data_IF_037280784971
#
_entry.id   IF_037280784971
#
_cell.length_a   1.000
_cell.length_b   1.000
_cell.length_c   1.000
_cell.angle_alpha   90.00
_cell.angle_beta   90.00
_cell.angle_gamma   90.00
#
_symmetry.space_group_name_H-M   'P 1'
#
loop_
_entity.id
_entity.type
_entity.pdbx_description
1 polymer ?
#
# COMPACT_ATOMS: atom_id res chain seq x y z
N UNK A 1 -2.75 -21.19 20.75
CA UNK A 1 -1.64 -20.22 20.88
C UNK A 1 -1.43 -19.50 21.67
N UNK A 2 0.00 -19.32 22.32
CA UNK A 2 -0.04 -18.45 23.34
C UNK A 2 0.49 -16.81 23.39
N UNK A 3 -0.75 -16.34 22.85
CA UNK A 3 -0.78 -14.92 22.07
C UNK A 3 -2.39 -13.94 23.18
N UNK A 4 -1.83 -12.83 23.13
CA UNK A 4 -2.80 -11.88 23.94
C UNK A 4 -3.52 -11.36 23.34
N UNK A 5 -4.54 -10.61 22.98
CA UNK A 5 -4.91 -9.56 21.42
C UNK A 5 -5.76 -8.64 22.10
N UNK A 6 -4.70 -7.11 22.28
CA UNK A 6 -4.93 -5.84 22.39
C UNK A 6 -5.81 -4.74 21.61
N UNK A 7 -6.39 -4.47 22.01
CA UNK A 7 -7.15 -3.53 21.04
C UNK A 7 -7.22 -1.93 21.67
N UNK A 8 -7.02 -0.92 21.46
CA UNK A 8 -6.66 0.51 21.52
C UNK A 8 -7.15 1.26 20.46
N UNK A 9 -7.84 2.36 21.05
CA UNK A 9 -8.14 3.05 19.84
C UNK A 9 -7.48 4.63 20.82
N UNK A 10 -6.98 5.52 19.45
CA UNK A 10 -6.13 6.81 19.87
C UNK A 10 -7.30 8.18 19.86
N UNK A 11 -7.35 7.91 21.17
CA UNK A 11 -8.72 9.15 21.38
C UNK A 11 -8.65 10.21 20.70
N UNK A 12 -7.63 10.81 20.35
CA UNK A 12 -7.58 12.22 19.25
C UNK A 12 -7.66 12.09 17.76
N UNK A 13 -7.00 11.23 17.45
CA UNK A 13 -6.94 11.04 16.17
C UNK A 13 -7.90 9.55 15.09
N UNK A 14 -8.64 8.45 16.34
CA UNK A 14 -9.00 7.94 16.00
C UNK A 14 -8.58 6.54 15.43
N UNK A 15 -7.04 6.49 15.43
CA UNK A 15 -6.41 5.39 15.17
C UNK A 15 -6.70 4.36 15.67
N UNK A 16 -7.01 3.22 15.21
CA UNK A 16 -7.20 2.13 15.55
C UNK A 16 -5.90 1.32 15.81
N UNK A 17 -5.26 0.68 17.09
CA UNK A 17 -4.36 -0.26 17.31
C UNK A 17 -5.19 -1.78 17.93
N UNK A 18 -4.22 -2.80 17.13
CA UNK A 18 -4.44 -4.11 17.35
C UNK A 18 -2.85 -4.81 17.68
N UNK A 19 -2.95 -4.89 18.95
CA UNK A 19 -1.30 -5.70 18.98
C UNK A 19 -1.36 -7.19 19.62
N UNK A 20 -0.99 -8.32 18.84
CA UNK A 20 -1.01 -9.63 19.01
C UNK A 20 0.55 -10.22 19.25
N UNK A 21 -0.05 -10.01 21.29
CA UNK A 21 1.63 -9.87 21.90
C UNK A 21 1.76 -12.00 22.23
N UNK A 22 2.53 -11.84 21.85
CA UNK A 22 3.14 -13.27 22.30
C UNK A 22 4.89 -13.06 22.34
N UNK A 23 5.62 -14.28 22.06
CA UNK A 23 6.78 -14.79 22.66
C UNK A 23 8.00 -14.62 21.37
N UNK A 24 7.20 -14.48 20.26
CA UNK A 24 8.23 -14.44 19.08
C UNK A 24 8.86 -12.98 19.09
N UNK A 25 10.66 -13.39 18.75
CA UNK A 25 11.32 -12.55 18.58
C UNK A 25 11.13 -11.75 17.34
N UNK A 26 10.19 -12.12 16.17
CA UNK A 26 10.13 -11.38 14.86
C UNK A 26 8.81 -10.55 15.28
N UNK A 27 9.20 -9.37 15.26
CA UNK A 27 7.94 -8.18 15.32
C UNK A 27 7.95 -7.68 13.74
N UNK A 28 6.11 -7.76 13.92
CA UNK A 28 5.37 -7.53 12.70
C UNK A 28 5.16 -5.94 13.12
N UNK A 29 5.22 -4.95 12.21
CA UNK A 29 3.81 -3.69 12.11
C UNK A 29 3.15 -4.09 10.57
N UNK A 30 1.93 -3.52 10.46
CA UNK A 30 1.18 -3.32 9.08
C UNK A 30 0.29 -2.25 9.32
N UNK A 31 0.20 -0.97 8.49
CA UNK A 31 -0.68 -0.04 8.19
C UNK A 31 -1.70 -0.86 7.26
N UNK A 32 -3.15 -0.45 7.94
CA UNK A 32 -4.07 -1.35 7.50
C UNK A 32 -5.09 -0.45 6.84
N UNK A 33 -5.13 -0.05 5.74
CA UNK A 33 -6.16 1.27 4.82
C UNK A 33 -7.47 0.32 4.69
N UNK A 34 -8.84 1.06 5.20
CA UNK A 34 -10.10 0.84 4.26
C UNK A 34 -10.25 0.99 3.06
N UNK A 35 -9.53 0.87 1.68
CA UNK A 35 -9.68 1.26 0.32
C UNK A 35 -10.63 0.45 -0.13
N UNK A 36 -12.05 0.20 -0.17
CA UNK A 36 -12.82 0.01 -0.98
C UNK A 36 -13.01 0.48 -2.37
N UNK A 37 -12.37 0.00 -3.85
CA UNK A 37 -12.22 0.25 -4.84
C UNK A 37 -13.74 0.87 -5.28
N UNK A 38 -14.01 1.59 -6.37
CA UNK A 38 -15.40 2.26 -6.83
C UNK A 38 -15.36 1.74 -8.61
N UNK A 39 -14.14 1.24 -8.98
CA UNK A 39 -13.78 0.87 -10.84
C UNK A 39 -12.58 0.00 -10.49
N UNK A 40 -12.42 -0.17 -11.89
CA UNK A 40 -10.96 -0.74 -12.41
C UNK A 40 -9.79 -0.10 -12.57
N UNK A 41 -9.80 1.07 -12.29
CA UNK A 41 -8.95 2.06 -12.54
C UNK A 41 -7.72 2.13 -11.68
N UNK A 42 -7.77 0.64 -10.74
CA UNK A 42 -5.85 0.44 -10.11
C UNK A 42 -5.93 1.60 -9.46
N UNK A 43 -6.69 2.32 -8.57
CA UNK A 43 -6.39 3.64 -7.50
C UNK A 43 -5.76 3.25 -6.53
N UNK A 44 -6.38 2.51 -6.00
CA UNK A 44 -5.53 1.40 -4.77
C UNK A 44 -3.71 0.96 -5.36
N UNK A 45 -3.66 0.49 -6.27
CA UNK A 45 -2.41 -0.05 -6.72
C UNK A 45 -1.22 1.14 -6.83
N UNK A 46 -2.08 2.00 -7.89
CA UNK A 46 -0.99 2.68 -8.02
C UNK A 46 -0.90 3.92 -6.98
N UNK A 47 -1.54 3.81 -5.95
CA UNK A 47 -1.92 4.53 -4.73
C UNK A 47 -0.45 3.60 -3.63
N UNK A 48 -0.60 2.76 -3.87
CA UNK A 48 0.45 2.12 -3.07
C UNK A 48 1.90 2.12 -3.65
N UNK A 49 2.29 2.18 -4.82
CA UNK A 49 3.53 2.08 -5.62
C UNK A 49 3.98 3.61 -4.90
N UNK A 50 3.04 4.50 -5.45
CA UNK A 50 3.00 5.73 -5.59
C UNK A 50 3.67 6.35 -4.04
N UNK A 51 3.29 5.98 -3.01
CA UNK A 51 3.70 6.57 -1.20
C UNK A 51 4.95 6.31 -0.84
N UNK A 52 5.62 5.27 -1.98
CA UNK A 52 6.91 5.03 -1.68
C UNK A 52 8.19 5.98 -2.64
N UNK A 53 7.33 6.94 -3.43
CA UNK A 53 8.16 8.02 -4.30
C UNK A 53 8.46 9.28 -3.65
N UNK A 54 8.66 9.02 -2.06
CA UNK A 54 8.64 10.19 -1.29
C UNK A 54 8.07 11.05 -0.17
N UNK A 55 8.20 11.07 0.99
CA UNK A 55 7.45 11.93 1.98
C UNK A 55 7.74 13.33 2.86
N UNK A 56 7.26 13.54 3.13
CA UNK A 56 7.98 14.68 4.50
C UNK A 56 9.33 14.33 4.83
N UNK A 57 9.08 13.50 5.49
CA UNK A 57 10.57 12.94 6.42
C UNK A 57 11.35 12.67 5.77
N UNK A 58 11.19 11.67 4.54
CA UNK A 58 11.80 10.71 4.16
C UNK A 58 11.83 11.39 2.31
N UNK A 59 12.09 12.72 1.95
CA UNK A 59 12.00 13.00 0.63
C UNK A 59 13.33 12.44 -0.52
N UNK A 60 13.13 11.34 -0.52
CA UNK A 60 14.84 10.21 -1.29
C UNK A 60 13.50 9.88 -2.70
N UNK A 61 13.91 9.86 -3.91
CA UNK A 61 13.08 9.09 -5.21
C UNK A 61 13.34 8.12 -5.03
N UNK A 62 13.56 7.12 -4.04
CA UNK A 62 13.47 5.75 -4.00
C UNK A 62 13.50 5.00 -2.28
N UNK A 63 12.73 5.46 -1.40
CA UNK A 63 12.92 5.13 -0.16
C UNK A 63 13.31 3.74 0.21
N UNK A 64 12.03 3.04 -0.29
CA UNK A 64 12.01 1.45 -0.03
C UNK A 64 13.06 0.76 -0.93
N UNK A 65 13.14 1.19 -2.08
CA UNK A 65 14.42 0.23 -2.22
C UNK A 65 15.71 0.48 -1.95
N UNK A 66 16.02 1.93 -1.06
CA UNK A 66 17.30 2.10 -0.42
C UNK A 66 16.90 0.99 1.26
N UNK A 67 15.57 0.88 1.81
CA UNK A 67 15.20 0.30 2.94
C UNK A 67 15.54 -0.99 2.94
N UNK A 68 14.53 -1.77 1.24
CA UNK A 68 15.21 -3.01 1.25
C UNK A 68 16.87 -3.81 0.76
N UNK A 69 17.81 -2.52 0.78
CA UNK A 69 19.25 -2.71 0.52
C UNK A 69 19.52 -2.34 1.72
N UNK A 70 19.11 -2.10 2.73
CA UNK A 70 20.56 -1.82 3.97
C UNK A 70 19.43 -1.81 5.32
N UNK A 71 18.61 -2.37 5.37
CA UNK A 71 17.56 -2.91 6.54
C UNK A 71 18.05 -4.34 6.36
N UNK A 72 17.80 -4.46 7.84
CA UNK A 72 17.83 -5.86 8.51
C UNK A 72 16.32 -6.92 8.51
N UNK A 73 15.43 -6.37 7.74
CA UNK A 73 14.58 -6.52 7.74
C UNK A 73 14.19 -8.12 7.29
N UNK A 74 12.81 -9.00 8.20
CA UNK A 74 12.98 -9.91 7.81
C UNK A 74 11.32 -10.56 7.02
N UNK A 75 10.65 -9.15 6.39
CA UNK A 75 10.18 -8.86 5.76
C UNK A 75 9.42 -7.38 4.97
N UNK A 76 9.64 -6.98 4.00
CA UNK A 76 8.85 -6.09 3.48
C UNK A 76 8.17 -5.97 2.69
N UNK A 77 7.26 -5.54 2.64
CA UNK A 77 5.83 -5.75 1.45
C UNK A 77 4.41 -4.46 1.06
N UNK A 78 4.33 -4.62 0.03
CA UNK A 78 2.93 -3.85 -0.03
C UNK A 78 1.76 -4.72 -0.29
N UNK A 79 0.66 -4.53 -0.12
CA UNK A 79 -0.44 -5.21 -0.82
C UNK A 79 -1.99 -4.80 -1.15
N UNK A 80 -2.52 -4.58 -2.36
CA UNK A 80 -3.76 -4.31 -2.62
C UNK A 80 -4.74 -5.24 -2.67
N UNK A 81 -5.56 -4.62 -1.89
CA UNK A 81 -6.62 -6.24 -1.96
C UNK A 81 -8.35 -4.83 -2.32
N UNK A 82 -9.07 -5.63 -3.01
CA UNK A 82 -10.61 -4.87 -3.83
C UNK A 82 -10.66 -4.04 -2.54
N UNK A 83 -10.77 -4.22 -1.05
CA UNK A 83 -11.56 -3.86 0.14
C UNK A 83 -10.35 -2.98 0.93
N UNK A 84 -9.13 -3.01 1.09
CA UNK A 84 -8.35 -2.57 1.69
C UNK A 84 -6.93 -2.54 1.18
N UNK A 85 -5.68 -1.71 1.66
CA UNK A 85 -4.13 -1.47 1.68
C UNK A 85 -3.36 -1.73 2.61
N UNK A 86 -3.13 -2.57 2.63
CA UNK A 86 -1.67 -2.90 3.34
C UNK A 86 -0.63 -2.98 3.45
N UNK A 87 0.23 -2.23 4.47
CA UNK A 87 1.86 -1.74 4.88
C UNK A 87 2.17 -2.81 5.09
N UNK A 88 2.61 -3.69 5.54
CA UNK A 88 3.51 -4.69 6.40
C UNK A 88 5.00 -4.70 6.43
N UNK A 89 5.75 -4.82 7.69
CA UNK A 89 7.23 -5.19 7.49
C UNK A 89 7.26 -5.75 8.66
N UNK A 90 8.38 -7.11 8.89
CA UNK A 90 8.94 -7.17 9.98
C UNK A 90 10.27 -6.75 9.92
N UNK A 91 10.93 -7.51 11.31
CA UNK A 91 12.36 -7.48 11.77
C UNK A 91 12.37 -7.93 13.00
N UNK A 92 13.61 -8.92 13.27
CA UNK A 92 14.32 -9.67 14.34
C UNK A 92 15.25 -8.19 15.55
N UNK A 93 15.31 -7.22 14.86
CA UNK A 93 16.19 -6.08 15.36
C UNK A 93 15.12 -4.96 15.64
N UNK A 94 14.97 -4.87 17.06
CA UNK A 94 13.99 -4.02 17.39
C UNK A 94 14.28 -2.19 17.04
N UNK A 95 15.35 -1.57 16.86
CA UNK A 95 15.58 -0.36 16.09
C UNK A 95 15.74 -0.50 14.48
N UNK A 96 15.87 -1.64 13.89
CA UNK A 96 15.11 -1.33 12.11
C UNK A 96 13.49 -1.58 11.99
N UNK A 97 13.18 -2.58 13.38
CA UNK A 97 11.63 -2.72 13.43
C UNK A 97 11.33 -0.94 13.48
N UNK A 98 11.81 -0.06 14.11
CA UNK A 98 11.04 1.28 14.62
C UNK A 98 10.91 2.16 13.34
N UNK A 99 12.89 2.21 12.64
CA UNK A 99 13.09 2.78 11.83
C UNK A 99 12.40 2.21 10.42
N UNK A 100 11.80 1.06 10.08
CA UNK A 100 11.13 0.50 8.81
C UNK A 100 9.48 1.36 9.62
N UNK A 101 9.16 1.37 10.75
CA UNK A 101 7.77 1.68 10.98
C UNK A 101 7.57 3.37 10.84
N UNK A 102 8.82 3.74 11.02
CA UNK A 102 9.06 5.36 10.79
C UNK A 102 8.82 5.42 9.57
N UNK A 103 9.70 4.91 8.39
CA UNK A 103 9.93 5.17 7.12
C UNK A 103 8.12 5.14 6.40
N UNK A 104 7.86 3.43 6.88
CA UNK A 104 6.27 3.63 6.24
C UNK A 104 5.04 4.20 7.28
N UNK A 105 5.29 5.13 7.94
CA UNK A 105 4.05 5.71 8.61
C UNK A 105 3.98 7.24 7.99
N UNK A 106 5.48 7.51 7.51
CA UNK A 106 5.61 8.69 6.96
C UNK A 106 5.07 8.86 5.51
N UNK A 107 5.56 7.80 4.62
CA UNK A 107 5.09 7.46 3.76
C UNK A 107 3.62 7.38 3.20
N UNK A 108 2.59 6.94 4.22
CA UNK A 108 1.32 6.66 3.99
C UNK A 108 0.97 7.59 4.24
N UNK A 109 0.68 8.40 5.20
CA UNK A 109 0.17 9.51 6.28
C UNK A 109 0.58 10.94 5.24
N UNK A 110 2.04 11.27 5.27
CA UNK A 110 2.21 12.21 5.11
C UNK A 110 3.09 12.20 3.54
N UNK A 111 2.94 11.50 2.53
CA UNK A 111 3.76 11.39 1.32
C UNK A 111 3.36 12.95 0.35
N UNK A 112 4.35 12.98 -0.32
CA UNK A 112 4.61 14.27 -1.37
C UNK A 112 3.89 13.91 -2.96
N UNK A 113 2.89 14.44 -2.83
CA UNK A 113 2.46 14.13 -4.57
C UNK A 113 3.03 14.77 -5.34
N UNK A 114 3.86 14.26 -6.23
CA UNK A 114 4.60 15.00 -7.54
C UNK A 114 3.91 14.48 -8.72
N UNK A 115 3.77 15.03 -9.60
CA UNK A 115 2.97 14.44 -11.15
C UNK A 115 4.19 13.35 -11.65
N UNK A 116 5.43 13.91 -11.27
CA UNK A 116 6.07 13.01 -11.86
C UNK A 116 6.20 11.53 -11.33
N UNK A 117 5.92 11.34 -10.01
CA UNK A 117 5.73 10.03 -9.34
C UNK A 117 4.31 9.05 -9.86
N UNK A 118 3.60 10.12 -10.18
CA UNK A 118 2.45 9.36 -10.75
C UNK A 118 2.24 9.07 -12.26
N UNK A 119 2.61 9.76 -12.81
CA UNK A 119 3.50 9.58 -14.65
C UNK A 119 4.18 8.19 -14.69
N UNK A 120 4.92 8.11 -13.58
CA UNK A 120 6.02 7.09 -13.13
C UNK A 120 4.68 5.59 -12.89
N UNK A 121 4.46 5.76 -12.07
CA UNK A 121 3.91 4.35 -11.43
C UNK A 121 2.33 4.63 -12.26
N UNK A 122 1.48 5.37 -12.43
CA UNK A 122 0.47 5.35 -13.08
C UNK A 122 0.50 4.21 -14.58
N UNK A 123 0.59 5.80 -15.15
CA UNK A 123 0.61 5.83 -16.36
C UNK A 123 1.34 7.11 -17.43
N UNK A 124 2.03 6.83 -18.74
CA UNK A 124 2.39 8.36 -19.41
C UNK A 124 2.23 7.45 -21.38
N UNK A 125 1.97 8.29 -21.67
CA UNK A 125 2.45 8.44 -22.99
C UNK A 125 4.24 8.99 -23.52
N UNK A 126 4.37 7.39 -24.13
CA UNK A 126 5.98 7.68 -24.62
C UNK A 126 5.91 7.55 -25.83
N UNK A 127 6.65 7.75 -26.64
CA UNK A 127 7.11 7.86 -28.18
C UNK A 127 8.32 6.65 -28.21
N UNK A 128 7.83 5.54 -29.14
CA UNK A 128 8.93 4.64 -28.97
C UNK A 128 9.68 4.29 -30.10
N UNK A 129 10.55 3.77 -30.36
CA UNK A 129 11.77 3.77 -31.09
C UNK A 129 11.29 3.69 -32.95
N UNK A 130 10.11 3.38 -33.05
CA UNK A 130 9.20 3.48 -34.37
C UNK A 130 8.54 4.37 -34.27
N UNK A 131 8.58 5.46 -33.86
CA UNK A 131 8.14 6.66 -33.48
C UNK A 131 6.79 7.02 -33.48
N UNK A 132 6.47 5.96 -32.96
CA UNK A 132 4.77 5.53 -32.02
C UNK A 132 4.38 5.77 -30.81
N UNK A 133 3.07 6.36 -30.77
CA UNK A 133 3.13 6.64 -29.06
C UNK A 133 2.31 5.56 -28.51
N UNK A 134 3.13 5.04 -27.32
CA UNK A 134 2.44 4.13 -26.22
C UNK A 134 2.56 4.44 -24.71
N UNK A 135 1.64 3.64 -24.44
CA UNK A 135 1.54 4.06 -23.12
C UNK A 135 2.63 3.04 -22.10
N UNK A 136 3.12 3.80 -21.09
CA UNK A 136 3.94 3.02 -20.38
C UNK A 136 3.66 3.80 -19.21
N UNK A 137 3.97 2.88 -18.13
CA UNK A 137 3.99 3.13 -16.32
C UNK A 137 4.23 1.92 -15.44
N UNK A 138 4.21 1.81 -14.29
CA UNK A 138 4.89 1.12 -13.61
C UNK A 138 3.68 -0.32 -13.31
N UNK A 139 2.84 0.50 -13.06
CA UNK A 139 1.30 -0.50 -12.76
C UNK A 139 0.57 -1.04 -13.91
N UNK A 140 1.04 0.01 -14.94
CA UNK A 140 -0.15 0.12 -16.26
C UNK A 140 0.66 -1.45 -17.15
N UNK A 141 2.21 -1.59 -16.96
CA UNK A 141 2.79 -2.25 -17.15
C UNK A 141 2.59 -3.59 -16.84
N UNK A 142 2.98 -3.64 -15.63
CA UNK A 142 2.45 -4.80 -14.39
C UNK A 142 1.36 -5.45 -14.65
N UNK A 143 -0.16 -4.99 -14.74
CA UNK A 143 -1.41 -5.12 -15.70
C UNK A 143 -1.64 -5.61 -16.58
N UNK A 144 -1.10 -4.82 -17.13
CA UNK A 144 -0.82 -5.39 -18.86
C UNK A 144 -0.11 -7.28 -18.85
N UNK A 145 1.04 -7.06 -18.55
CA UNK A 145 1.35 -8.54 -18.15
C UNK A 145 0.55 -9.45 -17.38
N UNK A 146 0.21 -8.77 -16.69
CA UNK A 146 -1.35 -9.80 -15.73
C UNK A 146 -2.45 -10.10 -16.54
N UNK A 147 -3.07 -9.12 -17.57
CA UNK A 147 -4.03 -9.41 -18.71
C UNK A 147 -3.65 -10.23 -19.81
N UNK A 148 -2.42 -10.24 -20.14
CA UNK A 148 -1.56 -11.63 -20.95
C UNK A 148 -1.77 -13.23 -20.84
N UNK A 149 -2.26 -13.44 -19.77
CA UNK A 149 -2.70 -14.31 -18.99
C UNK A 149 -3.85 -14.90 -18.70
N UNK A 150 -4.58 -15.96 -20.10
CA UNK A 150 -5.59 -16.42 -19.93
C UNK A 150 -6.17 -16.99 -18.77
N UNK A 151 -5.29 -17.45 -17.57
CA UNK A 151 -6.06 -18.20 -16.43
C UNK A 151 -6.14 -17.01 -15.68
N UNK A 152 -5.57 -15.87 -15.59
CA UNK A 152 -5.76 -14.38 -14.66
C UNK A 152 -6.95 -13.72 -15.35
N UNK A 153 -7.48 -13.41 -16.48
CA UNK A 153 -8.60 -13.09 -17.23
C UNK A 153 -9.67 -13.96 -16.72
N UNK A 154 -9.47 -15.25 -17.07
CA UNK A 154 -10.49 -16.12 -16.82
C UNK A 154 -11.40 -16.40 -15.00
N UNK A 155 -9.88 -16.08 -14.26
CA UNK A 155 -9.61 -16.15 -12.71
C UNK A 155 -10.58 -14.92 -12.15
N UNK A 156 -10.05 -13.84 -12.89
CA UNK A 156 -10.89 -12.37 -12.87
C UNK A 156 -12.27 -12.17 -13.20
N UNK A 157 -12.80 -12.66 -14.48
CA UNK A 157 -13.92 -12.68 -14.88
C UNK A 157 -14.86 -13.55 -13.78
N UNK A 158 -14.36 -14.76 -13.62
CA UNK A 158 -15.30 -15.86 -12.39
C UNK A 158 -15.56 -14.98 -11.38
N UNK A 159 -14.43 -14.01 -10.77
CA UNK A 159 -14.77 -13.68 -9.65
C UNK A 159 -15.87 -12.50 -10.03
N UNK A 160 -15.60 -11.59 -10.58
CA UNK A 160 -16.80 -10.69 -11.29
C UNK A 160 -17.93 -11.32 -11.34
N UNK A 161 -18.37 -12.26 -11.94
CA UNK A 161 -19.57 -12.80 -11.78
C UNK A 161 -20.08 -12.96 -10.46
N UNK A 162 -19.09 -13.64 -9.82
CA UNK A 162 -19.64 -14.65 -8.12
C UNK A 162 -20.24 -13.51 -7.68
N UNK A 163 -19.13 -12.55 -7.45
CA UNK A 163 -19.36 -11.34 -6.38
C UNK A 163 -19.85 -9.75 -7.11
N UNK A 164 -20.58 -10.05 -8.24
CA UNK A 164 -21.20 -9.08 -9.24
C UNK A 164 -22.32 -7.74 -8.41
N UNK A 165 -22.04 -6.66 -8.12
CA UNK A 165 -22.56 -5.46 -7.25
C UNK A 165 -21.51 -5.36 -6.00
N UNK A 166 -20.87 -5.91 -5.78
CA UNK A 166 -19.80 -5.74 -4.50
C UNK A 166 -18.60 -5.07 -4.86
N UNK A 167 -17.48 -4.69 -4.33
CA UNK A 167 -15.98 -4.07 -4.29
C UNK A 167 -14.86 -5.66 -5.32
N UNK A 168 -15.86 -6.31 -5.01
CA UNK A 168 -14.95 -7.62 -5.32
C UNK A 168 -15.18 -8.05 -6.89
N UNK A 169 -16.50 -7.25 -7.05
CA UNK A 169 -16.70 -7.03 -8.81
C UNK A 169 -15.61 -6.13 -9.50
N UNK A 170 -14.54 -5.31 -8.91
CA UNK A 170 -13.56 -4.21 -9.33
C UNK A 170 -12.31 -5.04 -9.50
N UNK A 171 -11.74 -5.26 -10.44
CA UNK A 171 -10.11 -5.10 -10.45
C UNK A 171 -9.66 -4.14 -9.42
N UNK A 172 -9.16 -4.40 -7.97
CA UNK A 172 -8.22 -3.61 -7.47
C UNK A 172 -6.76 -3.29 -8.01
N UNK A 173 -5.93 -4.00 -8.94
CA UNK A 173 -5.11 -3.92 -9.54
C UNK A 173 -5.10 -2.76 -10.79
N UNK A 174 -5.96 -2.94 -11.15
CA UNK A 174 -6.32 -1.80 -12.73
C UNK A 174 -6.31 -2.59 -13.79
N UNK A 175 -7.41 -2.35 -14.64
CA UNK A 175 -7.70 -3.62 -15.37
C UNK A 175 -6.99 -2.17 -16.84
N UNK A 176 -6.00 -2.51 -17.41
CA UNK A 176 -5.58 -2.02 -18.42
C UNK A 176 -5.99 -0.92 -19.52
N UNK A 177 -7.26 -1.02 -19.81
CA UNK A 177 -8.16 -0.74 -20.48
C UNK A 177 -8.53 0.42 -19.92
N UNK A 178 -8.79 0.53 -18.39
CA UNK A 178 -9.46 1.89 -17.60
C UNK A 178 -8.30 2.29 -16.77
N UNK A 179 -7.31 1.94 -16.59
CA UNK A 179 -6.01 2.42 -16.08
C UNK A 179 -5.95 4.12 -16.30
N UNK A 180 -6.48 3.97 -18.15
CA UNK A 180 -5.40 5.37 -18.57
C UNK A 180 -6.84 6.78 -18.17
N UNK A 181 -7.73 6.23 -17.52
CA UNK A 181 -8.89 7.31 -17.41
C UNK A 181 -8.94 7.81 -16.04
N UNK A 182 -7.64 7.42 -15.32
CA UNK A 182 -7.64 7.80 -13.64
C UNK A 182 -6.59 9.06 -13.69
N UNK A 183 -6.94 10.23 -13.44
CA UNK A 183 -6.37 11.26 -13.41
C UNK A 183 -5.84 11.90 -11.95
N UNK A 184 -4.55 12.64 -11.87
CA UNK A 184 -3.67 12.76 -10.93
C UNK A 184 -4.63 13.68 -9.58
N UNK A 185 -5.70 14.45 -10.13
CA UNK A 185 -6.83 15.00 -9.48
C UNK A 185 -7.07 13.44 -8.74
N UNK A 186 -8.10 12.65 -9.02
CA UNK A 186 -8.73 11.40 -8.51
C UNK A 186 -7.48 10.78 -7.16
N UNK A 187 -6.04 10.49 -8.39
CA UNK A 187 -5.69 9.95 -7.38
C UNK A 187 -5.08 10.89 -5.98
N UNK A 188 -5.19 12.37 -5.93
CA UNK A 188 -4.83 12.71 -5.07
C UNK A 188 -6.23 12.98 -3.81
N UNK A 189 -7.41 13.01 -4.41
CA UNK A 189 -8.37 12.78 -3.87
C UNK A 189 -8.76 11.03 -3.07
N UNK A 190 -8.09 10.21 -3.80
CA UNK A 190 -8.26 8.75 -3.42
C UNK A 190 -7.49 8.60 -1.74
N UNK A 191 -5.83 9.26 -2.12
CA UNK A 191 -5.41 9.21 -0.58
C UNK A 191 -5.98 10.53 0.34
N UNK A 192 -6.35 11.84 0.17
CA UNK A 192 -7.17 11.78 1.12
C UNK A 192 -8.49 11.72 1.42
N UNK A 193 -9.04 10.79 0.79
CA UNK A 193 -10.31 9.72 1.32
C UNK A 193 -9.63 9.30 2.01
N UNK A 194 -9.18 8.16 1.92
CA UNK A 194 -8.76 6.44 2.59
C UNK A 194 -7.79 6.64 3.67
N UNK A 195 -6.67 7.76 3.60
CA UNK A 195 -5.28 7.84 4.16
C UNK A 195 -5.22 8.33 5.07
N UNK A 196 -6.17 8.23 6.52
CA UNK A 196 -6.14 8.82 7.56
C UNK A 196 -6.32 8.09 8.75
N UNK A 197 -5.70 8.49 9.62
CA UNK A 197 -5.31 7.80 11.14
C UNK A 197 -7.13 7.06 11.47
N UNK A 198 -7.60 7.43 11.44
CA UNK A 198 -9.07 7.25 12.09
C UNK A 198 -9.99 6.24 10.87
N UNK A 199 -9.23 5.63 9.62
CA UNK A 199 -9.17 4.81 8.38
C UNK A 199 -8.31 3.61 8.94
N UNK A 200 -7.46 3.61 9.41
CA UNK A 200 -6.39 3.00 9.73
C UNK A 200 -6.40 2.24 11.17
N UNK A 201 -5.86 0.83 10.56
CA UNK A 201 -5.57 -0.08 11.90
C UNK A 201 -4.18 -0.20 11.43
N UNK A 202 -3.28 -0.06 12.83
CA UNK A 202 -2.37 -0.24 13.17
C UNK A 202 -2.21 -1.63 13.69
N UNK A 203 -1.96 -2.90 12.68
CA UNK A 203 -1.70 -4.01 13.09
C UNK A 203 -0.15 -4.03 13.77
N UNK A 204 -0.21 -4.84 14.93
CA UNK A 204 0.87 -5.46 15.94
C UNK A 204 1.64 -6.80 16.17
N UNK A 205 2.97 -6.99 15.78
CA UNK A 205 2.87 -8.88 16.55
C UNK A 205 3.97 -8.74 16.80
N UNK A 206 4.54 -9.71 17.70
CA UNK A 206 5.57 -10.02 18.43
C UNK A 206 5.83 -9.66 19.96
N UNK A 207 6.83 -9.70 20.56
CA UNK A 207 7.68 -9.18 21.87
C UNK A 207 7.70 -8.38 22.67
N UNK A 208 8.05 -7.57 21.66
CA UNK A 208 8.02 -5.73 21.67
C UNK A 208 6.96 -5.11 23.00
N UNK A 209 7.10 -4.29 24.09
CA UNK A 209 5.97 -4.60 25.19
C UNK A 209 5.04 -3.14 23.90
N UNK A 210 3.52 -3.48 24.57
CA UNK A 210 2.65 -2.23 23.32
C UNK A 210 2.94 -0.92 24.11
N UNK A 211 3.66 -0.65 25.43
CA UNK A 211 3.95 0.94 25.34
C UNK A 211 5.26 1.33 24.97
N UNK A 212 6.18 0.41 24.47
CA UNK A 212 7.15 1.08 23.84
C UNK A 212 6.88 1.20 22.08
N UNK A 213 5.89 0.77 21.61
CA UNK A 213 4.94 0.89 20.42
C UNK A 213 4.33 2.19 20.48
N UNK A 214 3.55 2.06 21.50
CA UNK A 214 2.42 3.02 21.29
C UNK A 214 3.27 4.72 21.58
N UNK A 215 4.23 4.49 22.22
CA UNK A 215 4.95 5.73 22.74
C UNK A 215 5.94 6.27 21.56
N UNK A 216 5.93 5.44 20.57
CA UNK A 216 7.03 5.74 19.25
C UNK A 216 5.91 5.98 18.34
N UNK A 217 4.56 5.78 18.17
CA UNK A 217 3.26 6.19 17.65
C UNK A 217 2.59 7.62 17.75
N UNK A 218 2.98 8.09 18.49
CA UNK A 218 2.63 9.39 19.67
C UNK A 218 2.97 10.89 18.49
#
# INVERSE_FOLDING_TARGET
>A
CNSVGIYLRHKKTGLDVFHLVNDDEENLFAFCFRTPVKNSTGAAHILEHSVFCGSQKFPLKEPFTNMMNQSVNTFLNALTYPDKTVYPASSLVQKDYFNLMDVYGDAVFFFFFCKEAFYQEAYRLEINEKEEFELQGVVYNEMKGSYSSFDSVATDEQVKSIFANTVYAEDSGGDPLHIPSFTYEDFKEFHKTYYKPNNCLLFLFGNIPTEVQLDFVQ
#
